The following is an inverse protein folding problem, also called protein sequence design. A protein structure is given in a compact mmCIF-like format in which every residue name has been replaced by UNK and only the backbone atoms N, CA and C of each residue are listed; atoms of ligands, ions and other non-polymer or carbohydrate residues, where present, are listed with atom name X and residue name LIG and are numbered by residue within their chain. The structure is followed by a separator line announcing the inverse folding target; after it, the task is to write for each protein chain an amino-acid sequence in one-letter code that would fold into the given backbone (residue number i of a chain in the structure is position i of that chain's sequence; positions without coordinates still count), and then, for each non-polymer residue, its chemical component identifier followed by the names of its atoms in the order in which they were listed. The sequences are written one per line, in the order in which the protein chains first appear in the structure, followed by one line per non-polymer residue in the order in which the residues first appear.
data_IF_448343018493
#
_entry.id   IF_448343018493
#
_cell.length_a   1.000
_cell.length_b   1.000
_cell.length_c   1.000
_cell.angle_alpha   90.00
_cell.angle_beta   90.00
_cell.angle_gamma   90.00
#
_symmetry.space_group_name_H-M   'P 1'
#
loop_
_entity.id
_entity.type
_entity.pdbx_description
1 polymer ?
#
# COMPACT_ATOMS: atom_id res chain seq x y z
N UNK A 1 -2.63 0.08 14.43
CA UNK A 1 -2.73 -1.31 12.90
C UNK A 1 -3.84 -0.66 11.86
N UNK A 2 -3.55 -1.49 10.81
CA UNK A 2 -4.25 -0.97 9.77
C UNK A 2 -5.85 -1.82 9.22
N UNK A 3 -6.83 -1.19 9.43
CA UNK A 3 -8.13 -1.85 10.09
C UNK A 3 -8.93 -1.82 8.53
N UNK A 4 -9.39 -2.70 7.69
CA UNK A 4 -10.06 -2.36 6.21
C UNK A 4 -11.26 -3.09 6.56
N UNK A 5 -12.40 -2.63 6.30
CA UNK A 5 -13.31 -2.98 6.05
C UNK A 5 -13.79 -3.44 4.85
N UNK A 6 -14.83 -4.70 4.21
CA UNK A 6 -14.89 -4.60 2.97
C UNK A 6 -15.24 -3.73 2.10
N UNK A 7 -15.97 -2.76 2.23
CA UNK A 7 -15.77 -1.52 1.29
C UNK A 7 -14.55 -0.78 0.83
N UNK A 8 -13.54 -0.40 1.75
CA UNK A 8 -12.62 0.19 1.57
C UNK A 8 -12.01 0.25 0.52
N UNK A 9 -11.48 1.09 -0.13
CA UNK A 9 -10.96 1.43 -1.55
C UNK A 9 -9.98 1.54 -1.15
N UNK A 10 -8.62 0.67 -1.88
CA UNK A 10 -7.40 1.17 -1.92
C UNK A 10 -6.75 1.06 -3.38
N UNK A 11 -5.45 2.22 -3.49
CA UNK A 11 -5.22 2.99 -4.32
C UNK A 11 -3.52 2.73 -3.85
N UNK A 12 -2.90 2.14 -5.37
CA UNK A 12 -1.58 2.16 -5.12
C UNK A 12 -0.70 3.18 -6.04
N UNK A 13 -0.10 3.85 -5.26
CA UNK A 13 0.51 5.08 -6.19
C UNK A 13 1.60 4.89 -7.45
N UNK A 14 1.72 4.99 -8.38
CA UNK A 14 2.57 4.06 -9.61
C UNK A 14 3.49 5.23 -9.73
N UNK A 15 4.83 4.72 -9.30
CA UNK A 15 5.97 4.71 -9.32
C UNK A 15 6.65 4.68 -8.06
N UNK A 16 8.04 4.90 -8.13
CA UNK A 16 8.48 5.22 -6.40
C UNK A 16 8.15 6.52 -5.78
N UNK A 17 8.67 6.30 -4.55
CA UNK A 17 8.37 7.43 -3.77
C UNK A 17 9.36 7.47 -2.51
N UNK A 18 10.02 8.61 -2.14
CA UNK A 18 10.96 8.54 -1.19
C UNK A 18 10.37 8.53 0.03
N UNK A 19 10.67 7.70 0.80
CA UNK A 19 10.18 7.04 2.09
C UNK A 19 10.34 8.23 2.84
N UNK A 20 11.31 9.21 2.93
CA UNK A 20 11.52 10.34 3.85
C UNK A 20 10.14 11.38 4.06
N UNK A 21 9.08 11.17 2.88
CA UNK A 21 8.01 12.29 2.87
C UNK A 21 7.27 11.47 4.13
N UNK A 22 6.52 12.74 4.48
CA UNK A 22 5.55 12.60 5.66
C UNK A 22 4.12 12.70 5.39
N UNK A 23 3.09 13.03 6.46
CA UNK A 23 1.87 13.72 6.01
C UNK A 23 1.75 14.61 4.90
N UNK A 24 2.34 15.56 4.95
CA UNK A 24 2.63 16.45 3.96
C UNK A 24 2.75 16.15 2.07
N UNK A 25 3.96 15.81 2.43
CA UNK A 25 4.72 14.75 1.07
C UNK A 25 3.48 13.95 0.54
N UNK A 26 3.00 13.10 1.21
CA UNK A 26 2.50 12.31 0.88
C UNK A 26 0.83 12.47 0.27
N UNK A 27 0.29 13.85 1.16
CA UNK A 27 -1.00 14.03 1.12
C UNK A 27 -0.55 15.19 -0.11
N UNK A 28 -0.20 15.74 -0.79
CA UNK A 28 0.61 16.20 -1.70
C UNK A 28 0.06 15.46 -3.24
N UNK A 29 0.59 14.75 -3.12
CA UNK A 29 1.07 12.96 -3.78
C UNK A 29 -0.20 12.50 -4.18
N UNK A 30 -1.38 12.03 -3.56
CA UNK A 30 -2.74 11.80 -3.14
C UNK A 30 -3.42 12.85 -3.97
N UNK A 31 -3.21 14.39 -3.00
CA UNK A 31 -4.49 15.27 -3.75
C UNK A 31 -3.94 15.45 -5.21
N UNK A 32 -2.97 14.80 -5.98
CA UNK A 32 -2.14 15.08 -7.16
C UNK A 32 -3.50 14.26 -8.29
N UNK A 33 -3.03 12.91 -7.69
CA UNK A 33 -3.51 11.97 -8.61
C UNK A 33 -4.69 11.27 -8.51
N UNK A 34 -5.49 11.77 -7.13
CA UNK A 34 -6.74 11.05 -6.51
C UNK A 34 -7.22 12.06 -5.69
N UNK A 35 -7.65 13.49 -6.39
CA UNK A 35 -8.00 14.83 -6.11
C UNK A 35 -9.22 14.40 -5.02
N UNK A 36 -9.50 14.50 -3.79
CA UNK A 36 -10.53 15.33 -3.58
C UNK A 36 -10.79 13.85 -2.42
N UNK A 37 -9.69 13.08 -2.49
CA UNK A 37 -10.00 11.21 -1.96
C UNK A 37 -9.49 11.23 -0.21
N UNK A 38 -8.62 12.33 -0.33
CA UNK A 38 -7.60 11.81 1.24
C UNK A 38 -8.25 11.77 2.16
N UNK A 39 -9.47 12.85 2.60
CA UNK A 39 -10.50 12.37 4.21
C UNK A 39 -11.46 11.40 3.17
N UNK A 40 -11.09 10.32 2.42
CA UNK A 40 -12.74 9.38 2.45
C UNK A 40 -12.61 8.09 2.90
N UNK A 41 -11.38 8.04 3.79
CA UNK A 41 -11.10 6.76 4.24
C UNK A 41 -10.83 5.65 3.00
N UNK A 42 -10.15 6.02 2.14
CA UNK A 42 -9.83 5.58 1.15
C UNK A 42 -8.08 5.11 1.86
N UNK A 43 -7.56 4.08 1.66
CA UNK A 43 -5.97 4.06 1.60
C UNK A 43 -5.08 3.97 0.32
N UNK A 44 -4.33 4.86 0.88
CA UNK A 44 -3.49 5.30 -0.52
C UNK A 44 -1.79 4.72 0.18
N UNK A 45 -1.14 3.87 -1.03
CA UNK A 45 0.29 2.40 -0.55
C UNK A 45 1.22 3.39 -1.55
N UNK A 46 2.02 3.75 -1.00
CA UNK A 46 3.09 4.01 -1.66
C UNK A 46 4.43 2.87 -1.64
N UNK A 47 5.40 3.11 -2.20
CA UNK A 47 6.58 1.94 -2.40
C UNK A 47 7.96 2.77 -2.47
N UNK A 48 8.52 2.09 -2.10
CA UNK A 48 9.91 2.83 -2.46
C UNK A 48 10.57 2.42 -3.82
N UNK A 49 11.76 2.83 -4.31
CA UNK A 49 11.98 2.11 -5.11
C UNK A 49 12.49 0.92 -4.99
N UNK A 50 13.31 0.73 -4.60
CA UNK A 50 13.66 -0.89 -4.11
C UNK A 50 12.59 -2.07 -3.59
N UNK A 51 11.02 -1.18 -3.22
CA UNK A 51 9.77 -2.04 -2.85
C UNK A 51 10.28 -2.98 -1.89
N UNK A 52 10.97 -2.43 -0.72
CA UNK A 52 11.21 -2.78 0.57
C UNK A 52 10.47 -2.07 1.75
N UNK A 53 10.35 -1.00 1.27
CA UNK A 53 9.26 -0.22 2.23
C UNK A 53 7.98 0.68 1.60
N UNK A 54 7.23 -0.01 2.58
CA UNK A 54 5.59 0.58 2.33
C UNK A 54 5.10 1.29 3.05
N UNK A 55 4.66 2.78 2.78
CA UNK A 55 3.79 3.58 3.73
C UNK A 55 2.29 3.84 3.08
N UNK A 56 1.06 3.85 3.98
CA UNK A 56 -0.04 3.42 3.85
C UNK A 56 -0.63 4.70 4.27
N UNK A 57 -1.22 6.04 3.71
CA UNK A 57 -1.87 6.92 4.12
C UNK A 57 -3.00 6.85 4.04
N UNK A 58 -3.97 7.07 4.83
CA UNK A 58 -5.77 7.11 5.12
C UNK A 58 -6.09 7.83 6.16
N UNK A 59 -7.21 8.23 5.85
CA UNK A 59 -7.86 9.82 7.50
C UNK A 59 -8.71 8.22 8.10
N UNK A 60 -9.11 8.94 9.01
CA UNK A 60 -9.03 7.87 10.21
C UNK A 60 -9.89 8.39 10.96
N UNK A 61 -11.26 8.27 10.94
CA UNK A 61 -11.92 9.66 12.12
C UNK A 61 -12.18 10.90 12.11
N UNK A 62 -10.63 11.57 12.89
CA UNK A 62 -10.95 12.69 13.34
C UNK A 62 -9.33 13.03 12.26
N UNK A 63 -7.94 12.01 11.79
CA UNK A 63 -7.09 12.57 11.51
C UNK A 63 -6.41 11.95 10.32
N UNK A 64 -5.18 12.15 9.83
CA UNK A 64 -4.30 11.11 9.07
C UNK A 64 -3.56 10.29 9.52
N UNK A 65 -3.51 9.05 9.08
CA UNK A 65 -2.72 8.02 10.11
C UNK A 65 -1.68 7.53 8.64
N UNK A 66 -0.72 7.68 8.89
CA UNK A 66 0.76 6.66 7.62
C UNK A 66 1.15 5.13 8.89
N UNK A 67 0.91 3.82 8.25
CA UNK A 67 1.09 3.39 8.27
C UNK A 67 2.22 2.47 7.59
N UNK A 68 3.39 2.25 7.99
CA UNK A 68 4.86 2.03 7.55
C UNK A 68 5.25 0.83 8.26
N UNK A 69 5.66 0.14 6.67
CA UNK A 69 6.50 -1.44 7.07
C UNK A 69 7.69 -1.47 5.86
N UNK A 70 8.93 -2.05 6.86
CA UNK A 70 10.07 -2.54 6.37
C UNK A 70 10.04 -3.48 6.02
N UNK A 71 10.60 -4.42 4.70
CA UNK A 71 10.50 -5.99 5.14
C UNK A 71 11.90 -6.11 4.93
N UNK A 72 12.48 -6.88 6.47
CA UNK A 72 13.95 -7.04 6.72
C UNK A 72 14.45 -8.37 5.42
N UNK A 73 13.47 -8.83 4.70
CA UNK A 73 13.92 -10.04 3.59
C UNK A 73 12.97 -9.84 2.28
N UNK A 74 13.27 -9.96 1.29
CA UNK A 74 12.21 -9.91 -0.25
C UNK A 74 12.01 -8.40 -0.33
N UNK A 75 10.50 -8.49 -1.09
CA UNK A 75 10.65 -7.01 -1.65
C UNK A 75 8.79 -6.46 -1.78
N UNK A 76 7.96 -6.12 -1.69
CA UNK A 76 6.98 -6.15 -1.84
C UNK A 76 6.65 -6.26 -3.26
N UNK A 77 5.71 -7.07 -3.82
CA UNK A 77 5.26 -7.38 -5.42
C UNK A 77 4.01 -6.85 -5.85
N UNK A 78 3.80 -6.21 -6.61
CA UNK A 78 2.65 -5.89 -6.92
C UNK A 78 2.17 -6.49 -8.02
N UNK A 79 1.16 -7.16 -8.40
CA UNK A 79 0.81 -8.09 -9.33
C UNK A 79 0.05 -7.38 -10.18
N UNK A 80 -0.33 -6.09 -10.26
CA UNK A 80 -1.55 -5.38 -11.03
C UNK A 80 -0.93 -4.09 -10.88
N UNK A 81 -0.85 -3.58 -12.48
CA UNK A 81 -0.97 -2.51 -13.00
C UNK A 81 -1.64 -1.50 -12.72
N UNK A 82 -3.09 -2.09 -11.92
CA UNK A 82 -4.30 -0.63 -12.12
C UNK A 82 -4.07 -0.42 -10.53
N UNK A 83 -4.27 1.11 -10.82
CA UNK A 83 -4.14 1.73 -9.56
C UNK A 83 -5.33 1.72 -8.39
N UNK A 84 -6.27 0.97 -8.80
CA UNK A 84 -6.89 0.25 -7.50
C UNK A 84 -6.80 -0.78 -7.43
N UNK A 85 -6.68 -1.58 -6.31
CA UNK A 85 -6.65 -3.14 -5.96
C UNK A 85 -7.32 -3.39 -5.11
N UNK A 86 -7.66 -4.33 -5.35
CA UNK A 86 -8.66 -5.46 -4.07
C UNK A 86 -8.14 -5.77 -2.80
N UNK A 87 -9.18 -5.46 -1.68
CA UNK A 87 -8.32 -5.94 -0.42
C UNK A 87 -7.54 -7.56 -0.68
N UNK A 88 -7.92 -8.35 -1.60
CA UNK A 88 -6.97 -9.74 -1.56
C UNK A 88 -5.43 -9.43 -1.76
N UNK A 89 -5.90 -8.47 -2.87
CA UNK A 89 -4.48 -8.18 -3.41
C UNK A 89 -3.48 -7.31 -2.67
N UNK A 90 -4.17 -6.41 -2.13
CA UNK A 90 -3.15 -5.42 -0.96
C UNK A 90 -2.74 -6.59 0.20
N UNK A 91 -3.58 -7.52 0.52
CA UNK A 91 -3.04 -8.46 1.49
C UNK A 91 -2.07 -9.35 1.34
N UNK A 92 -1.77 -9.70 0.22
CA UNK A 92 -0.95 -10.47 -0.70
C UNK A 92 0.23 -9.54 -0.84
N UNK A 93 0.31 -8.51 -1.25
CA UNK A 93 1.11 -7.35 -1.63
C UNK A 93 1.67 -6.80 0.05
N UNK A 94 1.17 -6.73 1.14
CA UNK A 94 1.70 -6.63 2.47
C UNK A 94 2.69 -7.66 3.12
N UNK A 95 2.20 -8.64 2.60
CA UNK A 95 2.92 -9.83 3.24
C UNK A 95 4.11 -10.43 2.20
N UNK A 96 4.17 -9.32 1.25
CA UNK A 96 5.30 -9.70 0.19
C UNK A 96 5.06 -11.38 -1.13
N UNK A 97 3.80 -11.58 -0.84
CA UNK A 97 3.50 -12.68 -1.35
C UNK A 97 2.52 -12.73 -2.93
N UNK A 98 3.16 -13.52 -3.74
CA UNK A 98 2.83 -13.33 -4.79
C UNK A 98 2.09 -15.13 -5.25
N UNK A 99 0.84 -15.30 -5.66
CA UNK A 99 0.44 -16.57 -6.29
C UNK A 99 1.58 -17.66 -6.46
N UNK A 100 2.96 -17.63 -6.70
CA UNK A 100 3.74 -18.25 -7.47
C UNK A 100 4.81 -18.06 -6.38
N UNK A 101 4.78 -17.16 -5.35
CA UNK A 101 5.92 -17.73 -4.21
C UNK A 101 4.31 -18.33 -2.76
N UNK A 102 3.56 -18.23 -3.18
CA UNK A 102 2.29 -18.62 -1.93
C UNK A 102 2.46 -20.51 -2.40
N UNK A 103 2.83 -20.65 -3.75
CA UNK A 103 2.73 -21.92 -4.12
C UNK A 103 4.10 -22.78 -3.62
N UNK A 104 5.25 -21.91 -3.72
CA UNK A 104 6.67 -22.63 -3.12
C UNK A 104 6.45 -22.82 -1.48
N UNK A 105 5.87 -21.92 -1.07
CA UNK A 105 5.60 -21.68 0.77
C UNK A 105 4.75 -23.16 1.13
N UNK A 106 3.86 -23.22 0.45
CA UNK A 106 3.19 -24.47 0.16
C UNK A 106 3.47 -25.90 -0.46
N UNK A 107 4.33 -25.94 -1.39
CA UNK A 107 5.03 -26.79 -1.66
C UNK A 107 6.45 -27.82 -1.45
N UNK A 108 6.24 -27.68 0.02
CA UNK A 108 7.77 -28.09 0.74
C UNK A 108 7.26 -29.30 1.42
N UNK A 109 7.72 -30.54 0.94
CA UNK A 109 7.75 -31.80 0.87
C UNK A 109 9.26 -32.28 2.32
#
# INVERSE_FOLDING_TARGET
MLALSGSTRIFVYNGPVDMRKGFEGLSVLVEEIFSGQLTSGACFVFLNKRRDRMKVIYWDIDGLVIWYKRLEKGRFVQTSSEAMISRREFFMLLEGITPKVLQKRYNFS
#
